data_IF_781631991234
#
_entry.id   IF_781631991234
#
_cell.length_a   1.000
_cell.length_b   1.000
_cell.length_c   1.000
_cell.angle_alpha   90.00
_cell.angle_beta   90.00
_cell.angle_gamma   90.00
#
_symmetry.space_group_name_H-M   'P 1'
#
loop_
_entity.id
_entity.type
_entity.pdbx_description
1 polymer ?
#
# COMPACT_ATOMS: atom_id res chain seq x y z
N UNK A 1 -28.10 -11.14 -52.66
CA UNK A 1 -27.32 -11.40 -52.11
C UNK A 1 -28.25 -12.70 -50.71
N UNK A 2 -27.38 -13.42 -50.53
CA UNK A 2 -28.74 -14.74 -50.28
C UNK A 2 -28.38 -14.71 -48.53
N UNK A 3 -29.90 -15.12 -48.18
CA UNK A 3 -29.91 -15.34 -46.60
C UNK A 3 -28.85 -15.77 -45.56
N UNK A 4 -28.02 -16.77 -46.10
CA UNK A 4 -26.96 -17.16 -45.58
C UNK A 4 -25.75 -16.07 -45.31
N UNK A 5 -25.50 -15.52 -46.40
CA UNK A 5 -24.16 -14.49 -46.65
C UNK A 5 -24.97 -13.07 -45.10
N UNK A 6 -26.43 -13.09 -45.07
CA UNK A 6 -26.55 -11.67 -44.52
C UNK A 6 -26.04 -12.41 -42.77
N UNK A 7 -26.55 -13.55 -42.67
CA UNK A 7 -26.27 -14.26 -41.12
C UNK A 7 -24.95 -14.43 -41.14
N UNK A 8 -24.27 -14.54 -42.03
CA UNK A 8 -22.35 -14.82 -41.17
C UNK A 8 -21.70 -13.56 -41.34
N UNK A 9 -22.60 -12.30 -42.15
CA UNK A 9 -21.92 -11.11 -41.91
C UNK A 9 -22.47 -10.38 -40.86
N UNK A 10 -23.63 -10.62 -39.82
CA UNK A 10 -24.51 -10.06 -38.67
C UNK A 10 -23.64 -10.96 -37.34
N UNK A 11 -23.24 -12.00 -37.79
CA UNK A 11 -22.37 -13.06 -36.77
C UNK A 11 -20.97 -12.69 -36.46
N UNK A 12 -20.57 -12.07 -37.66
CA UNK A 12 -19.25 -11.27 -37.85
C UNK A 12 -19.26 -9.86 -36.71
N UNK A 13 -20.26 -9.47 -37.17
CA UNK A 13 -20.09 -8.13 -36.71
C UNK A 13 -20.87 -7.91 -35.08
N UNK A 14 -21.51 -8.87 -35.07
CA UNK A 14 -21.83 -9.12 -33.09
C UNK A 14 -20.36 -9.98 -32.67
N UNK A 15 -19.65 -10.66 -33.46
CA UNK A 15 -18.35 -11.16 -32.76
C UNK A 15 -17.01 -9.93 -32.62
N UNK A 16 -16.91 -9.02 -33.49
CA UNK A 16 -16.08 -8.03 -33.11
C UNK A 16 -16.15 -7.30 -32.29
N UNK A 17 -18.16 -6.76 -32.62
CA UNK A 17 -18.31 -5.82 -31.29
C UNK A 17 -17.84 -6.67 -30.11
N UNK A 18 -18.51 -7.54 -29.73
CA UNK A 18 -18.47 -8.27 -28.46
C UNK A 18 -16.96 -8.26 -28.13
N UNK A 19 -15.90 -8.31 -29.26
CA UNK A 19 -14.35 -8.87 -29.12
C UNK A 19 -13.59 -6.98 -28.32
N UNK A 20 -14.32 -6.18 -28.83
CA UNK A 20 -14.19 -4.25 -28.83
C UNK A 20 -14.15 -4.05 -27.47
N UNK A 21 -15.52 -4.65 -27.04
CA UNK A 21 -16.29 -4.62 -25.50
C UNK A 21 -15.17 -5.16 -24.42
N UNK A 22 -14.91 -6.90 -25.07
CA UNK A 22 -14.12 -7.05 -24.18
C UNK A 22 -12.47 -6.18 -23.74
N UNK A 23 -11.98 -5.40 -24.65
CA UNK A 23 -10.48 -5.25 -24.68
C UNK A 23 -10.57 -3.73 -24.26
N UNK A 24 -11.74 -3.28 -24.57
CA UNK A 24 -12.13 -1.97 -23.96
C UNK A 24 -12.25 -2.34 -22.19
N UNK A 25 -13.05 -3.15 -21.67
CA UNK A 25 -13.26 -3.36 -20.37
C UNK A 25 -11.38 -3.69 -19.71
N UNK A 26 -11.16 -4.30 -20.62
CA UNK A 26 -9.41 -4.34 -19.66
C UNK A 26 -8.87 -3.14 -19.26
N UNK A 27 -8.47 -2.38 -20.67
CA UNK A 27 -8.49 -1.20 -20.55
C UNK A 27 -8.82 -0.01 -19.51
N UNK A 28 -9.83 -0.52 -19.36
CA UNK A 28 -10.82 0.30 -18.09
C UNK A 28 -10.35 -0.27 -17.04
N UNK A 29 -10.59 -1.18 -16.64
CA UNK A 29 -10.27 -2.00 -15.53
C UNK A 29 -8.65 -2.30 -14.44
N UNK A 30 -7.56 -1.93 -15.86
CA UNK A 30 -6.25 -1.40 -15.76
C UNK A 30 -5.40 -2.90 -15.40
N UNK A 31 -3.97 -2.93 -15.72
CA UNK A 31 -3.74 -4.40 -15.24
C UNK A 31 -3.67 -4.60 -14.04
N UNK A 32 -3.99 -6.65 -14.41
CA UNK A 32 -3.93 -7.09 -12.74
C UNK A 32 -2.41 -7.18 -12.28
N UNK A 33 -1.49 -6.85 -12.86
CA UNK A 33 -0.12 -6.29 -11.77
C UNK A 33 -0.23 -5.17 -11.14
N UNK A 34 -0.34 -4.34 -12.31
CA UNK A 34 -0.93 -3.16 -11.28
C UNK A 34 -1.65 -2.71 -10.26
N UNK A 35 -2.81 -3.59 -10.61
CA UNK A 35 -3.89 -3.52 -8.74
C UNK A 35 -3.01 -4.34 -7.71
N UNK A 36 -1.95 -5.52 -8.40
CA UNK A 36 -1.45 -6.53 -6.76
C UNK A 36 -0.10 -5.16 -6.85
N UNK A 37 0.68 -4.72 -7.14
CA UNK A 37 1.25 -3.28 -6.69
C UNK A 37 0.53 -2.92 -6.16
N UNK A 38 -0.53 -2.28 -6.14
CA UNK A 38 -1.13 -1.45 -5.27
C UNK A 38 -1.76 -1.83 -3.97
N UNK A 39 -2.28 -3.23 -4.23
CA UNK A 39 -2.54 -3.51 -2.67
C UNK A 39 -1.08 -4.19 -1.80
N UNK A 40 -0.34 -4.17 -2.36
CA UNK A 40 0.63 -4.25 -1.40
C UNK A 40 1.47 -2.87 -0.71
N UNK A 41 1.15 -1.62 -1.75
CA UNK A 41 1.39 -0.88 -1.29
C UNK A 41 0.97 -0.09 -0.11
N UNK A 42 -0.50 -0.18 -0.42
CA UNK A 42 -1.62 -0.38 0.73
C UNK A 42 -1.27 -0.88 1.90
N UNK A 43 -1.29 -2.02 1.63
CA UNK A 43 -0.53 -3.08 2.91
C UNK A 43 0.58 -2.30 3.99
N UNK A 44 1.77 -1.97 2.88
CA UNK A 44 2.90 -1.57 3.57
C UNK A 44 2.34 0.15 4.10
N UNK A 45 1.81 0.45 3.51
CA UNK A 45 1.20 2.42 4.07
C UNK A 45 0.43 1.73 5.77
N UNK A 46 -0.15 -0.08 5.75
CA UNK A 46 -1.17 0.17 7.08
C UNK A 46 0.03 -0.73 8.06
N UNK A 47 1.39 -1.01 7.70
CA UNK A 47 1.97 -2.10 8.26
C UNK A 47 2.67 -0.92 9.34
N UNK A 48 3.27 0.64 8.72
CA UNK A 48 4.08 1.38 8.84
C UNK A 48 2.80 2.46 9.68
N UNK A 49 1.59 2.25 9.69
CA UNK A 49 0.99 3.20 10.58
C UNK A 49 0.52 2.12 11.90
N UNK A 50 0.59 0.85 11.63
CA UNK A 50 0.78 0.06 12.68
C UNK A 50 1.45 0.18 13.56
N UNK A 51 2.90 0.00 13.22
CA UNK A 51 4.34 0.48 13.88
C UNK A 51 4.15 1.57 14.66
N UNK A 52 3.62 3.04 14.08
CA UNK A 52 3.61 4.01 14.46
C UNK A 52 2.62 4.33 15.21
N UNK A 53 1.39 3.18 15.64
CA UNK A 53 0.49 3.45 16.61
C UNK A 53 1.48 2.40 17.70
N UNK A 54 1.91 1.43 17.25
CA UNK A 54 2.73 0.89 18.80
C UNK A 54 3.73 1.80 19.23
N UNK A 55 4.64 2.37 18.56
CA UNK A 55 5.71 3.56 19.09
C UNK A 55 4.91 4.11 19.89
N UNK A 56 4.19 5.06 19.46
CA UNK A 56 2.95 6.19 20.50
C UNK A 56 2.50 5.30 21.85
N UNK A 57 2.44 4.14 21.92
CA UNK A 57 1.96 3.25 23.00
C UNK A 57 3.45 2.82 23.89
N UNK A 58 4.14 2.49 23.40
CA UNK A 58 6.14 2.08 24.01
C UNK A 58 6.25 3.66 24.43
N UNK A 59 6.25 4.56 23.74
CA UNK A 59 6.58 6.21 23.87
C UNK A 59 5.86 6.21 25.44
N UNK A 60 4.31 5.98 25.46
CA UNK A 60 3.96 6.24 26.70
C UNK A 60 3.80 5.63 28.03
N UNK A 61 4.30 4.16 27.55
CA UNK A 61 4.43 3.38 28.41
C UNK A 61 5.95 3.71 28.85
N UNK A 62 7.18 3.81 28.48
CA UNK A 62 8.78 4.58 28.89
C UNK A 62 9.34 5.21 28.54
N UNK A 63 8.98 6.34 27.85
CA UNK A 63 8.80 7.74 27.83
C UNK A 63 10.24 7.87 27.12
N UNK A 64 10.63 6.54 26.20
CA UNK A 64 12.11 6.22 25.05
C UNK A 64 11.06 5.89 23.91
N UNK A 65 12.22 5.87 23.00
CA UNK A 65 11.85 5.57 21.52
C UNK A 65 12.64 3.48 21.68
N UNK A 66 11.53 2.62 21.12
CA UNK A 66 12.28 1.46 20.93
C UNK A 66 13.64 1.69 20.35
N UNK A 67 14.50 0.94 20.37
CA UNK A 67 16.00 1.11 19.71
C UNK A 67 15.51 -0.25 18.18
N UNK A 68 15.11 -0.88 18.51
CA UNK A 68 15.06 -1.99 16.98
C UNK A 68 12.86 -2.09 16.47
N UNK A 69 12.62 -2.48 16.15
CA UNK A 69 10.85 -2.89 15.45
C UNK A 69 10.98 -4.17 16.41
N UNK A 70 12.23 -5.28 16.36
CA UNK A 70 12.04 -6.44 17.30
C UNK A 70 11.44 -5.90 18.72
N UNK A 71 12.16 -5.05 19.43
CA UNK A 71 12.16 -4.88 20.68
C UNK A 71 10.69 -3.79 20.71
N UNK A 72 10.31 -3.37 20.23
CA UNK A 72 8.74 -2.37 19.95
C UNK A 72 7.71 -4.23 20.05
N UNK A 73 8.18 -5.02 19.20
CA UNK A 73 7.08 -6.13 18.63
C UNK A 73 6.70 -7.09 20.36
N UNK A 74 8.15 -7.54 20.92
CA UNK A 74 8.38 -7.70 22.12
C UNK A 74 7.95 -7.48 23.24
N UNK A 75 7.63 -5.70 22.86
CA UNK A 75 6.81 -5.07 24.61
C UNK A 75 5.48 -4.91 23.80
N UNK A 76 5.03 -4.73 22.39
CA UNK A 76 3.61 -4.63 22.39
C UNK A 76 2.76 -5.42 22.58
N UNK A 77 3.55 -6.88 22.96
CA UNK A 77 2.88 -8.21 22.87
C UNK A 77 1.39 -8.71 21.50
N UNK A 78 2.19 -7.44 20.85
CA UNK A 78 1.15 -7.26 19.40
C UNK A 78 1.36 -7.96 17.94
N UNK A 79 0.94 -8.28 17.24
CA UNK A 79 0.95 -9.07 15.89
C UNK A 79 1.00 -7.67 15.16
N UNK A 80 1.97 -6.88 15.35
CA UNK A 80 2.61 -6.05 14.22
C UNK A 80 3.27 -6.72 13.41
N UNK A 81 2.98 -6.23 12.54
CA UNK A 81 4.01 -6.55 10.54
C UNK A 81 4.86 -5.46 11.11
N UNK A 82 6.38 -6.37 11.10
CA UNK A 82 7.57 -5.53 11.25
C UNK A 82 8.42 -5.95 9.96
N UNK A 83 7.86 -6.48 8.49
CA UNK A 83 8.65 -6.84 7.33
C UNK A 83 8.08 -6.69 6.46
N UNK A 84 8.20 -6.31 5.19
CA UNK A 84 7.42 -6.49 3.94
C UNK A 84 6.92 -7.44 3.52
N UNK A 85 5.55 -7.44 3.27
CA UNK A 85 4.39 -8.48 2.63
C UNK A 85 5.04 -9.17 1.45
N UNK A 86 5.69 -8.77 0.78
CA UNK A 86 6.36 -9.12 -0.48
C UNK A 86 7.92 -9.69 -0.34
N UNK A 87 8.79 -9.06 0.11
CA UNK A 87 10.08 -9.65 0.15
C UNK A 87 10.65 -9.85 1.63
N UNK A 88 9.69 -9.98 2.97
CA UNK A 88 9.82 -10.27 3.88
C UNK A 88 10.65 -9.38 4.92
N UNK A 89 11.80 -8.64 3.76
CA UNK A 89 12.49 -7.36 4.48
C UNK A 89 11.90 -6.89 5.78
N UNK A 90 13.03 -6.55 6.52
CA UNK A 90 12.62 -5.91 7.75
C UNK A 90 12.25 -4.41 7.18
N UNK A 91 11.08 -3.46 7.89
CA UNK A 91 11.13 -2.23 7.15
C UNK A 91 12.67 -1.21 8.32
N UNK A 92 12.91 -0.29 7.67
CA UNK A 92 13.96 0.52 8.33
C UNK A 92 13.06 1.33 9.23
N UNK A 93 13.82 1.12 10.61
CA UNK A 93 13.20 1.98 11.73
C UNK A 93 14.49 2.72 12.35
N UNK A 94 14.48 4.20 12.17
CA UNK A 94 15.98 4.78 12.74
C UNK A 94 15.08 5.67 13.78
N UNK A 95 15.60 6.20 14.90
CA UNK A 95 15.80 6.92 15.75
C UNK A 95 16.63 8.12 15.24
N UNK A 96 15.61 9.34 15.77
CA UNK A 96 17.12 10.68 15.31
C UNK A 96 17.46 11.49 16.28
N UNK A 97 16.26 12.70 16.62
CA UNK A 97 16.60 12.92 17.97
C UNK A 97 15.05 13.24 19.00
N UNK A 98 15.80 12.92 20.47
CA UNK A 98 14.12 13.25 21.31
C UNK A 98 13.21 12.22 21.16
N UNK A 99 12.05 12.67 20.55
CA UNK A 99 10.98 11.91 19.97
C UNK A 99 10.82 11.91 19.00
N UNK A 100 11.93 11.69 17.82
CA UNK A 100 11.72 11.76 16.81
C UNK A 100 12.27 10.51 16.17
N UNK A 101 11.39 9.84 15.37
CA UNK A 101 12.20 8.70 14.60
C UNK A 101 11.57 8.98 12.72
N UNK A 102 11.99 7.90 12.13
CA UNK A 102 11.81 7.68 11.14
C UNK A 102 11.52 6.11 10.47
N UNK A 103 10.83 5.98 9.86
CA UNK A 103 10.27 4.69 9.23
C UNK A 103 10.38 5.07 7.34
N UNK A 104 10.95 3.67 7.19
CA UNK A 104 11.18 3.81 5.87
C UNK A 104 10.75 2.27 5.28
N UNK A 105 10.05 2.25 3.97
CA UNK A 105 10.21 0.89 3.31
C UNK A 105 9.95 1.49 1.83
N UNK A 106 9.84 0.69 1.03
CA UNK A 106 9.88 0.17 -0.28
C UNK A 106 8.35 0.20 -1.63
N UNK A 107 8.26 1.34 -1.83
CA UNK A 107 6.76 1.18 -2.74
C UNK A 107 7.20 0.72 -4.09
N UNK A 108 5.75 -0.03 -4.83
CA UNK A 108 6.37 -0.56 -6.57
C UNK A 108 5.26 0.73 -7.53
N UNK A 109 4.31 1.16 -6.77
CA UNK A 109 3.98 2.50 -7.47
C UNK A 109 3.81 3.95 -6.66
N UNK A 110 3.05 4.72 -7.23
CA UNK A 110 3.14 6.33 -5.98
C UNK A 110 1.50 5.84 -5.99
N UNK A 111 1.55 6.38 -4.49
CA UNK A 111 0.12 6.77 -4.14
C UNK A 111 -0.95 7.26 -4.57
N UNK A 112 -2.22 6.61 -4.71
CA UNK A 112 -3.07 7.50 -6.10
C UNK A 112 -3.82 8.40 -5.06
N UNK A 113 -4.13 9.27 -5.69
CA UNK A 113 -4.78 10.89 -4.95
C UNK A 113 -6.51 10.48 -4.76
N UNK A 114 -6.66 9.48 -4.31
CA UNK A 114 -7.73 8.91 -4.19
C UNK A 114 -7.95 9.40 -2.56
N UNK A 115 -8.72 10.85 -2.02
CA UNK A 115 -8.86 11.51 -1.10
C UNK A 115 -9.80 10.32 0.16
N UNK A 116 -9.27 9.35 0.43
CA UNK A 116 -9.83 8.84 1.81
C UNK A 116 -8.69 8.82 2.87
N UNK A 117 -9.36 10.15 4.23
CA UNK A 117 -8.37 10.11 5.22
C UNK A 117 -7.58 11.03 5.29
N UNK A 118 -7.18 11.89 6.38
CA UNK A 118 -5.92 12.54 6.35
C UNK A 118 -4.78 11.63 6.97
N UNK A 119 -4.76 10.74 7.35
CA UNK A 119 -3.58 9.94 7.40
C UNK A 119 -3.40 9.09 6.54
N UNK A 120 -4.16 9.30 5.74
CA UNK A 120 -3.94 8.78 3.90
C UNK A 120 -2.62 9.45 3.32
N UNK A 121 -3.14 10.90 3.64
CA UNK A 121 -1.92 12.09 3.31
C UNK A 121 -0.58 12.16 3.34
N UNK A 122 -0.41 11.93 4.97
CA UNK A 122 0.68 11.80 5.85
C UNK A 122 2.09 10.97 4.59
N UNK A 123 0.98 9.59 4.35
CA UNK A 123 1.91 8.11 4.31
C UNK A 123 1.54 8.48 2.52
N UNK A 124 1.73 9.10 1.84
CA UNK A 124 1.57 10.04 0.48
C UNK A 124 2.78 9.52 -0.21
N UNK A 125 3.44 8.89 -1.01
CA UNK A 125 4.32 7.88 -1.08
C UNK A 125 4.85 8.28 -3.29
N UNK A 126 6.03 8.14 -3.83
CA UNK A 126 6.15 7.22 -4.97
C UNK A 126 6.48 6.09 -4.98
N UNK A 127 6.79 5.60 -5.74
CA UNK A 127 7.82 4.25 -6.06
C UNK A 127 9.03 4.73 -5.80
N UNK A 128 9.58 3.55 -5.19
CA UNK A 128 11.18 3.15 -4.57
C UNK A 128 11.09 3.57 -3.09
N UNK A 129 12.31 3.81 -2.61
CA UNK A 129 12.42 3.97 -1.24
C UNK A 129 12.02 5.07 -1.00
N UNK A 130 10.81 5.01 0.50
CA UNK A 130 10.38 6.60 0.98
C UNK A 130 10.52 6.19 2.42
N UNK A 131 10.83 7.30 2.79
CA UNK A 131 11.34 7.49 4.32
C UNK A 131 9.61 8.61 5.12
N UNK A 132 9.29 8.79 6.28
CA UNK A 132 8.57 9.36 7.04
C UNK A 132 9.15 9.50 8.07
N UNK A 133 9.14 10.51 8.45
CA UNK A 133 9.88 11.05 9.78
C UNK A 133 8.22 11.31 10.84
N UNK A 134 8.49 11.17 12.12
CA UNK A 134 7.30 11.18 13.01
C UNK A 134 7.86 12.00 14.43
N UNK A 135 6.87 12.19 14.90
CA UNK A 135 7.32 12.53 16.53
C UNK A 135 5.99 11.23 17.31
N UNK A 136 6.54 10.49 17.98
CA UNK A 136 6.17 9.96 18.92
C UNK A 136 5.33 10.51 19.98
N UNK A 137 3.95 9.93 19.84
CA UNK A 137 2.86 10.91 20.96
C UNK A 137 2.52 9.97 22.15
N UNK A 138 2.24 10.54 23.18
CA UNK A 138 1.65 10.38 23.64
C UNK A 138 0.01 10.12 24.06
N UNK A 139 -0.51 8.70 24.27
CA UNK A 139 -1.68 8.02 23.89
C UNK A 139 -2.29 8.56 25.08
N UNK A 140 -3.74 9.78 25.27
CA UNK A 140 -4.60 9.43 26.27
C UNK A 140 -5.32 8.41 26.33
#
# INVERSE_FOLDING_TARGET
>A
MNGQSRAKVMGTLVAVVVAAAIVAGIFVIGSPAGERARRLDERRVQDLSGISRAVDVYWTRRTSLPATLQELRAEAGADIAITDPATNAPYEFRTVEGQKYELCAVFEGESGASGREVEAGFWSHRSGRQCFQRDAAAVR
#
